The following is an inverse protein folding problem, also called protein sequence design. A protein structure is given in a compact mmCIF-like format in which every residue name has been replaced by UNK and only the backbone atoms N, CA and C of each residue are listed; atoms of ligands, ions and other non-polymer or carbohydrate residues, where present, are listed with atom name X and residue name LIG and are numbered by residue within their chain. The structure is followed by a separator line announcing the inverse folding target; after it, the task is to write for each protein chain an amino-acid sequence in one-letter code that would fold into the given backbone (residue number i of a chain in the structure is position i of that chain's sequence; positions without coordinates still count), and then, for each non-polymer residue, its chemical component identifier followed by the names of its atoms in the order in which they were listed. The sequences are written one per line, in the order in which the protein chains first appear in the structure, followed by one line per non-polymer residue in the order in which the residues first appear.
data_IF_521128577859
#
_entry.id   IF_521128577859
#
_cell.length_a   1.000
_cell.length_b   1.000
_cell.length_c   1.000
_cell.angle_alpha   90.00
_cell.angle_beta   90.00
_cell.angle_gamma   90.00
#
_symmetry.space_group_name_H-M   'P 1'
#
loop_
_entity.id
_entity.type
_entity.pdbx_description
1 polymer ?
#
# COMPACT_ATOMS: atom_id res chain seq x y z
N UNK A 1 2.69 6.16 9.04
CA UNK A 1 2.88 6.38 7.34
C UNK A 1 2.77 4.86 7.13
N UNK A 2 2.47 4.54 5.85
CA UNK A 2 2.85 3.19 4.89
C UNK A 2 1.44 2.57 5.23
N UNK A 3 0.77 2.68 6.27
CA UNK A 3 -0.15 1.38 6.35
C UNK A 3 -1.64 1.59 4.78
N UNK A 4 -1.69 0.63 4.56
CA UNK A 4 -3.05 0.38 3.30
C UNK A 4 -4.18 0.82 3.98
N UNK A 5 -4.89 1.45 3.42
CA UNK A 5 -6.73 1.53 3.53
C UNK A 5 -7.25 1.31 2.48
N UNK A 6 -8.11 0.36 1.99
CA UNK A 6 -9.14 -0.07 1.04
C UNK A 6 -10.14 0.79 1.10
N UNK A 7 -10.43 1.50 -0.02
CA UNK A 7 -11.24 3.00 -0.29
C UNK A 7 -12.62 2.14 -1.63
N UNK A 8 -13.81 2.61 -1.65
CA UNK A 8 -14.06 3.00 -3.10
C UNK A 8 -14.11 1.21 -3.72
N UNK A 9 -14.64 0.14 -3.18
CA UNK A 9 -14.39 -1.18 -3.85
C UNK A 9 -12.81 -1.46 -4.24
N UNK A 10 -12.14 -0.75 -3.71
CA UNK A 10 -10.79 -1.08 -4.33
C UNK A 10 -10.37 -2.19 -3.16
N UNK A 11 -9.28 -3.44 -3.68
CA UNK A 11 -8.41 -4.14 -2.62
C UNK A 11 -7.42 -4.52 -3.65
N UNK A 12 -6.65 -5.37 -2.79
CA UNK A 12 -5.28 -5.99 -3.03
C UNK A 12 -5.11 -7.39 -2.00
N UNK A 13 -4.30 -8.12 -2.68
CA UNK A 13 -3.17 -9.30 -1.93
C UNK A 13 -1.90 -8.73 -1.36
N UNK A 14 -1.85 -9.12 0.00
CA UNK A 14 -0.86 -8.73 0.62
C UNK A 14 -0.54 -9.70 1.50
N UNK A 15 0.70 -10.24 1.96
CA UNK A 15 1.81 -10.86 2.67
C UNK A 15 1.40 -10.43 4.11
N UNK A 16 0.69 -11.23 5.35
CA UNK A 16 -0.11 -10.61 6.16
C UNK A 16 0.20 -11.21 7.61
N UNK A 17 0.64 -11.18 9.09
CA UNK A 17 0.10 -11.99 9.77
C UNK A 17 -0.43 -11.14 10.85
N UNK A 18 -1.52 -11.97 11.67
CA UNK A 18 -2.69 -10.98 12.46
C UNK A 18 -1.54 -10.27 13.53
N UNK A 19 -1.85 -9.53 13.79
CA UNK A 19 -1.05 -8.39 15.00
C UNK A 19 -2.04 -8.46 16.41
N UNK A 20 -1.41 -7.47 17.61
CA UNK A 20 -2.31 -7.52 18.65
C UNK A 20 -3.63 -6.77 18.59
N UNK A 21 -3.93 -5.76 17.04
CA UNK A 21 -4.84 -5.17 17.60
C UNK A 21 -5.91 -5.66 15.71
N UNK A 22 -5.23 -5.90 14.64
CA UNK A 22 -5.55 -6.28 13.38
C UNK A 22 -3.99 -6.84 12.45
N UNK A 23 -4.38 -6.74 11.61
CA UNK A 23 -3.40 -7.24 10.49
C UNK A 23 -2.23 -6.65 9.53
N UNK A 24 -1.08 -7.37 9.95
CA UNK A 24 -0.02 -5.86 9.64
C UNK A 24 0.83 -6.88 8.28
N UNK A 25 1.25 -6.45 7.53
CA UNK A 25 1.94 -6.79 6.39
C UNK A 25 3.29 -7.44 7.51
N UNK A 26 3.94 -8.44 6.72
CA UNK A 26 4.97 -9.24 6.90
C UNK A 26 5.40 -10.14 6.24
N UNK A 27 6.57 -9.98 5.22
CA UNK A 27 6.65 -10.94 4.27
C UNK A 27 6.78 -12.35 4.21
N UNK A 28 7.09 -12.80 5.56
CA UNK A 28 6.68 -14.05 5.82
C UNK A 28 5.32 -14.73 6.65
N UNK A 29 4.75 -13.70 5.86
CA UNK A 29 3.08 -14.14 6.27
C UNK A 29 1.93 -14.50 5.46
N UNK A 30 1.38 -15.15 5.80
CA UNK A 30 0.42 -16.07 4.25
C UNK A 30 -0.87 -14.70 3.43
N UNK A 31 -0.84 -14.85 2.27
CA UNK A 31 -1.52 -13.99 1.47
C UNK A 31 -2.84 -13.84 2.13
N UNK A 32 -3.23 -12.53 2.67
CA UNK A 32 -4.47 -12.33 2.66
C UNK A 32 -5.32 -11.67 1.36
N UNK A 33 -6.28 -11.45 1.02
CA UNK A 33 -6.89 -10.28 0.50
C UNK A 33 -7.80 -9.29 1.14
N UNK A 34 -7.25 -8.40 0.90
CA UNK A 34 -7.44 -7.31 1.41
C UNK A 34 -8.51 -6.23 0.70
N UNK A 35 -9.79 -5.71 1.18
CA UNK A 35 -10.53 -4.84 0.16
C UNK A 35 -11.72 -4.27 0.98
N UNK A 36 -11.99 -3.27 0.45
CA UNK A 36 -13.37 -2.54 0.79
C UNK A 36 -14.25 -2.86 -0.10
N UNK A 37 -15.52 -2.91 0.90
CA UNK A 37 -16.78 -3.07 -0.36
C UNK A 37 -17.91 -4.64 0.68
N UNK A 38 -18.98 -4.74 0.43
CA UNK A 38 -19.94 -5.75 1.06
C UNK A 38 -19.18 -7.12 0.79
N UNK A 39 -18.77 -7.90 2.20
CA UNK A 39 -18.62 -9.18 3.24
C UNK A 39 -16.65 -8.97 2.79
N UNK A 40 -16.83 -7.72 3.06
CA UNK A 40 -15.28 -7.28 3.48
C UNK A 40 -14.68 -7.61 5.06
N UNK A 41 -14.88 -8.84 5.49
CA UNK A 41 -14.89 -9.27 6.68
C UNK A 41 -13.30 -8.68 7.08
N UNK A 42 -13.52 -7.58 8.33
CA UNK A 42 -12.09 -7.18 9.01
C UNK A 42 -11.03 -7.36 7.89
N UNK A 43 -10.91 -7.46 6.68
CA UNK A 43 -9.32 -7.37 5.77
C UNK A 43 -9.60 -5.48 5.14
N UNK A 44 -9.91 -4.36 5.70
CA UNK A 44 -10.18 -3.23 5.13
C UNK A 44 -8.55 -2.74 4.88
N UNK A 45 -8.15 -3.10 6.23
CA UNK A 45 -6.64 -1.84 5.99
C UNK A 45 -5.75 -3.46 6.64
N UNK A 46 -4.30 -2.70 6.19
CA UNK A 46 -3.08 -3.67 6.64
C UNK A 46 -1.88 -2.52 7.36
N UNK A 47 -1.76 -2.69 8.41
CA UNK A 47 -0.68 -1.83 9.22
C UNK A 47 0.70 -2.39 8.91
N UNK A 48 1.45 -1.66 9.33
CA UNK A 48 2.91 -2.03 9.94
C UNK A 48 3.15 -2.85 10.82
N UNK A 49 4.39 -3.40 11.00
CA UNK A 49 4.97 -4.02 11.86
C UNK A 49 5.69 -3.17 12.69
N UNK A 50 5.55 -2.01 12.28
CA UNK A 50 6.65 -1.02 13.04
C UNK A 50 6.75 0.31 12.52
N UNK A 51 7.36 1.45 13.35
CA UNK A 51 7.54 2.62 12.55
C UNK A 51 9.16 2.63 12.20
N UNK A 52 8.87 3.24 10.75
CA UNK A 52 10.03 3.71 10.05
C UNK A 52 9.90 5.43 9.55
N UNK A 53 9.26 5.54 10.43
CA UNK A 53 9.40 7.26 10.29
C UNK A 53 10.16 7.67 11.46
N UNK A 54 10.74 8.93 10.94
CA UNK A 54 11.75 9.76 11.23
C UNK A 54 11.45 11.03 12.93
N UNK A 55 11.92 11.16 13.48
CA UNK A 55 11.49 11.65 15.06
C UNK A 55 10.72 12.88 14.56
N UNK A 56 9.43 13.65 14.83
CA UNK A 56 8.93 15.21 14.81
C UNK A 56 9.60 15.92 14.18
N UNK A 57 8.94 17.17 13.30
CA UNK A 57 9.93 17.77 12.80
C UNK A 57 10.79 17.70 11.43
N UNK A 58 10.95 16.36 11.37
CA UNK A 58 12.32 15.68 10.57
C UNK A 58 11.13 15.14 8.86
N UNK A 59 11.93 15.20 8.26
CA UNK A 59 11.43 15.23 6.54
C UNK A 59 11.76 13.66 6.52
N UNK A 60 10.38 12.99 6.19
CA UNK A 60 10.11 11.48 5.58
C UNK A 60 10.22 11.67 4.14
N UNK A 61 10.76 10.45 3.87
CA UNK A 61 10.74 10.38 2.00
C UNK A 61 10.04 9.39 1.80
N UNK A 62 8.58 9.40 0.81
CA UNK A 62 7.70 8.47 0.43
C UNK A 62 8.09 7.80 -0.92
N UNK A 63 8.25 7.09 -0.85
CA UNK A 63 8.14 6.38 -2.61
C UNK A 63 7.03 5.32 -2.78
N UNK A 64 6.77 5.24 -3.54
CA UNK A 64 5.41 4.53 -4.56
C UNK A 64 6.17 4.04 -5.67
N UNK A 65 6.55 2.98 -5.84
CA UNK A 65 6.69 2.33 -7.08
C UNK A 65 4.79 0.82 -7.55
N UNK A 66 5.03 0.94 -9.01
CA UNK A 66 4.11 0.49 -9.72
C UNK A 66 3.84 0.10 -10.73
N UNK A 67 3.62 -1.58 -10.84
CA UNK A 67 4.03 -1.77 -12.04
C UNK A 67 2.71 -2.87 -12.04
N UNK A 68 1.76 -3.15 -13.73
CA UNK A 68 0.69 -3.50 -13.43
C UNK A 68 0.04 -3.79 -12.36
N UNK A 69 -0.15 -4.75 -11.82
CA UNK A 69 -1.15 -4.58 -10.11
C UNK A 69 -0.41 -4.93 -9.56
N UNK A 70 0.90 -4.87 -9.45
CA UNK A 70 1.89 -4.57 -8.22
C UNK A 70 2.41 -3.08 -7.90
N UNK A 71 1.63 -2.88 -6.31
CA UNK A 71 2.67 -1.33 -6.09
C UNK A 71 3.30 -2.13 -4.57
N UNK A 72 4.38 -1.20 -4.82
CA UNK A 72 5.24 -1.79 -3.29
C UNK A 72 5.81 0.16 -2.94
N UNK A 73 4.82 -0.20 -1.27
CA UNK A 73 5.19 1.24 -0.51
C UNK A 73 6.82 1.45 0.51
N UNK A 74 7.51 2.56 0.37
CA UNK A 74 8.94 2.68 0.62
C UNK A 74 9.00 3.69 1.28
N UNK A 75 9.27 3.58 3.14
CA UNK A 75 9.52 4.72 3.67
C UNK A 75 10.68 4.57 4.35
N UNK A 76 10.87 5.87 4.21
CA UNK A 76 12.83 6.19 4.42
C UNK A 76 13.74 5.13 4.03
N UNK A 77 13.49 4.56 2.69
CA UNK A 77 14.39 3.45 2.38
C UNK A 77 14.01 1.98 2.75
N UNK A 78 12.94 1.63 3.40
CA UNK A 78 12.40 0.46 3.76
C UNK A 78 10.97 0.36 3.31
N UNK A 79 11.14 -1.13 2.49
CA UNK A 79 9.55 -1.60 2.32
C UNK A 79 8.68 -1.87 2.93
N UNK A 80 7.71 -1.21 3.27
CA UNK A 80 6.85 -1.22 4.40
C UNK A 80 5.29 -1.84 3.86
N UNK A 81 4.83 -1.80 2.59
CA UNK A 81 4.06 -2.92 2.11
C UNK A 81 4.46 -3.28 0.63
N UNK A 82 4.10 -4.23 0.45
CA UNK A 82 3.59 -4.96 -1.03
C UNK A 82 2.21 -5.33 -1.25
N UNK A 83 1.28 -5.27 -2.12
CA UNK A 83 0.21 -5.44 -2.76
C UNK A 83 0.66 -6.02 -4.13
N UNK A 84 -0.10 -6.91 -4.09
CA UNK A 84 -0.25 -7.57 -5.54
C UNK A 84 -1.66 -7.91 -6.32
N UNK A 85 -1.95 -8.24 -7.13
CA UNK A 85 -3.81 -8.26 -7.98
C UNK A 85 -4.03 -7.06 -7.09
N UNK A 86 -3.94 -6.00 -7.09
CA UNK A 86 -4.72 -5.11 -7.08
C UNK A 86 -5.54 -4.60 -8.46
N UNK A 87 -6.85 -4.23 -7.07
CA UNK A 87 -8.02 -4.37 -8.30
C UNK A 87 -8.73 -3.01 -7.43
N UNK A 88 -10.17 -2.75 -8.51
CA UNK A 88 -10.80 -2.24 -8.13
C UNK A 88 -12.33 -3.36 -8.08
N UNK A 89 -13.76 -2.60 -7.41
CA UNK A 89 -14.85 -2.94 -8.43
C UNK A 89 -16.30 -2.39 -8.20
N UNK A 90 -16.59 -2.32 -9.74
CA UNK A 90 -18.00 -1.53 -9.63
C UNK A 90 -18.98 -2.08 -8.74
N UNK A 91 -19.99 -0.84 -8.49
CA UNK A 91 -20.93 -1.54 -7.98
C UNK A 91 -21.68 -3.02 -7.87
N UNK A 92 -23.20 -3.42 -7.64
CA UNK A 92 -23.07 -4.65 -7.50
C UNK A 92 -23.30 -4.81 -9.49
N UNK A 93 -23.03 -6.25 -9.61
CA UNK A 93 -22.52 -7.97 -8.94
C UNK A 93 -21.31 -7.26 -7.96
N UNK A 94 -20.75 -6.93 -7.86
CA UNK A 94 -19.43 -6.09 -7.40
C UNK A 94 -18.48 -7.05 -8.55
N UNK A 95 -17.85 -7.19 -9.52
CA UNK A 95 -17.24 -8.22 -9.91
C UNK A 95 -15.70 -7.41 -10.23
N UNK A 96 -14.85 -8.11 -9.58
CA UNK A 96 -13.02 -7.97 -9.49
C UNK A 96 -12.84 -7.09 -11.17
N UNK A 97 -12.33 -6.14 -10.78
CA UNK A 97 -11.58 -5.72 -11.82
C UNK A 97 -9.60 -5.40 -12.06
N UNK A 98 -8.97 -5.62 -12.97
CA UNK A 98 -7.16 -5.32 -12.26
C UNK A 98 -7.74 -3.82 -12.67
N UNK A 99 -6.60 -2.99 -11.06
CA UNK A 99 -6.33 -1.75 -11.22
C UNK A 99 -4.63 -1.80 -11.40
N UNK A 100 -4.47 -0.93 -12.95
CA UNK A 100 -3.36 -1.45 -13.15
C UNK A 100 -3.04 0.20 -13.56
N UNK A 101 -4.21 1.55 -13.85
CA UNK A 101 -3.82 2.42 -13.77
C UNK A 101 -4.95 3.39 -12.86
N UNK A 102 -4.48 5.03 -12.87
CA UNK A 102 -4.69 5.36 -12.02
C UNK A 102 -4.49 6.93 -11.83
N UNK A 103 -5.37 7.60 -10.87
CA UNK A 103 -4.61 8.96 -10.36
C UNK A 103 -3.86 9.08 -8.81
N UNK A 104 -2.95 9.48 -9.02
CA UNK A 104 -1.99 9.70 -7.40
C UNK A 104 -3.02 11.19 -6.76
N UNK A 105 -3.18 10.41 -5.35
CA UNK A 105 -3.80 12.18 -5.09
C UNK A 105 -3.21 12.21 -3.52
N UNK A 106 -2.73 13.38 -3.31
CA UNK A 106 -2.06 13.64 -2.20
C UNK A 106 -3.30 14.43 -0.95
N UNK A 107 -3.54 14.36 0.31
CA UNK A 107 -4.13 14.75 1.34
C UNK A 107 -3.24 14.56 2.64
N UNK A 108 -4.15 16.09 3.37
CA UNK A 108 -4.32 15.85 4.66
C UNK A 108 -5.51 15.61 5.21
N UNK A 109 -5.24 14.92 6.36
CA UNK A 109 -6.34 14.38 7.74
C UNK A 109 -6.19 14.90 8.93
N UNK A 110 -6.68 15.84 8.96
CA UNK A 110 -6.86 16.79 10.65
C UNK A 110 -5.76 17.20 10.96
N UNK A 111 -4.62 17.51 10.18
CA UNK A 111 -3.11 17.80 10.80
C UNK A 111 -3.06 18.80 9.65
N UNK A 112 -1.79 19.35 10.12
CA UNK A 112 -1.08 20.23 9.09
C UNK A 112 -0.09 19.78 8.44
N UNK A 113 0.35 19.30 7.12
CA UNK A 113 1.19 18.42 6.37
C UNK A 113 1.61 19.43 5.59
N UNK A 114 3.16 18.88 5.39
CA UNK A 114 3.82 19.59 4.24
C UNK A 114 4.50 18.54 3.64
N UNK A 115 4.10 19.07 1.78
CA UNK A 115 5.20 18.46 0.66
C UNK A 115 6.29 19.12 -0.20
N UNK A 116 7.12 18.11 -0.27
CA UNK A 116 8.55 19.25 -0.58
C UNK A 116 8.50 17.97 -2.11
N UNK A 117 9.28 18.58 -3.07
CA UNK A 117 9.75 17.27 -4.39
C UNK A 117 8.51 16.57 -4.62
N UNK A 118 7.48 16.64 -4.65
CA UNK A 118 7.14 15.72 -5.87
C UNK A 118 7.92 15.02 -7.55
N UNK A 119 8.20 14.24 -7.23
CA UNK A 119 8.72 13.56 -8.35
C UNK A 119 7.69 12.39 -8.92
N UNK A 120 7.76 12.31 -10.33
CA UNK A 120 7.06 10.90 -10.76
C UNK A 120 8.18 10.53 -12.60
N UNK A 121 8.36 9.90 -12.25
CA UNK A 121 9.90 8.82 -12.94
C UNK A 121 9.10 7.47 -13.82
N UNK A 122 8.88 7.55 -14.56
CA UNK A 122 8.32 5.78 -15.65
C UNK A 122 9.55 5.16 -15.48
N UNK A 123 9.11 4.46 -15.04
CA UNK A 123 9.82 2.97 -15.12
C UNK A 123 9.11 1.54 -15.51
N UNK A 124 9.58 0.93 -16.22
CA UNK A 124 9.47 -0.76 -17.18
C UNK A 124 9.60 -1.89 -16.23
N UNK A 125 10.55 -1.80 -15.40
CA UNK A 125 10.66 -2.82 -13.99
C UNK A 125 11.25 -2.26 -12.85
N UNK A 126 11.21 -2.68 -11.19
CA UNK A 126 11.65 -2.19 -10.39
C UNK A 126 12.93 -2.35 -10.01
N UNK A 127 13.43 -1.47 -9.44
CA UNK A 127 14.87 -1.13 -9.43
C UNK A 127 15.39 -2.22 -8.35
N UNK A 128 16.58 -2.79 -8.80
CA UNK A 128 16.91 -4.46 -7.99
C UNK A 128 16.71 -3.82 -6.74
N UNK A 129 17.45 -3.13 -6.13
CA UNK A 129 16.89 -2.83 -4.52
C UNK A 129 15.94 -3.18 -4.17
N UNK A 130 15.04 -2.49 -4.87
CA UNK A 130 12.90 -2.27 -4.29
C UNK A 130 13.15 -4.03 -4.83
N UNK A 131 12.89 -4.51 -5.87
CA UNK A 131 12.64 -6.01 -6.27
C UNK A 131 12.97 -7.05 -5.24
N UNK A 132 14.18 -6.98 -4.57
CA UNK A 132 15.24 -7.88 -3.58
C UNK A 132 14.30 -7.45 -1.88
N UNK A 133 14.17 -5.76 -1.79
CA UNK A 133 13.61 -6.04 -0.32
C UNK A 133 12.03 -6.18 -0.40
N UNK A 134 11.68 -6.28 -1.74
CA UNK A 134 9.94 -6.68 -1.59
C UNK A 134 9.86 -8.00 -1.65
N UNK A 135 10.66 -8.60 -2.49
CA UNK A 135 10.89 -10.78 -2.67
C UNK A 135 10.10 -11.00 -4.02
N UNK A 136 10.05 -9.59 -4.59
CA UNK A 136 9.83 -9.46 -6.13
C UNK A 136 10.55 -10.59 -7.18
#
# INVERSE_FOLDING_TARGET
MGDLYCLGGTGADITAKKGPHDWCYDPTGEVQKFRDGPGAMGTKSAHLLGSFEKPFGEWNELELYTIGQTAVYVVNGQVVQVLHNTFTTDGPPYIEKPLSAGQIQIQSEGAEVYYRRMEIQPITQFPAAIKKAAGL
#
